data_IF_358107102496
#
_entry.id   IF_358107102496
#
_cell.length_a   1.000
_cell.length_b   1.000
_cell.length_c   1.000
_cell.angle_alpha   90.00
_cell.angle_beta   90.00
_cell.angle_gamma   90.00
#
_symmetry.space_group_name_H-M   'P 1'
#
loop_
_entity.id
_entity.type
_entity.pdbx_description
1 polymer ?
#
# COMPACT_ATOMS: atom_id res chain seq x y z
N UNK A 1 -9.89 -20.93 -48.99
CA UNK A 1 -9.67 -20.08 -48.13
C UNK A 1 -10.94 -19.29 -47.20
N UNK A 2 -10.66 -19.67 -45.66
CA UNK A 2 -11.64 -19.12 -44.87
C UNK A 2 -11.18 -18.77 -43.80
N UNK A 3 -10.53 -17.38 -43.89
CA UNK A 3 -9.67 -16.93 -42.74
C UNK A 3 -10.89 -16.15 -41.64
N UNK A 4 -10.55 -15.99 -40.66
CA UNK A 4 -11.35 -15.26 -39.36
C UNK A 4 -12.79 -16.12 -39.23
N UNK A 5 -12.41 -16.38 -37.63
CA UNK A 5 -12.14 -15.81 -36.38
C UNK A 5 -11.48 -16.25 -35.49
N UNK A 6 -10.38 -15.89 -35.28
CA UNK A 6 -9.75 -16.34 -33.83
C UNK A 6 -9.54 -15.23 -33.08
N UNK A 7 -10.42 -15.15 -31.98
CA UNK A 7 -9.49 -14.40 -30.67
C UNK A 7 -10.10 -12.82 -29.96
N UNK A 8 -11.36 -12.91 -29.88
CA UNK A 8 -12.25 -11.63 -29.38
C UNK A 8 -13.07 -12.51 -28.02
N UNK A 9 -12.09 -12.92 -27.21
CA UNK A 9 -12.90 -13.48 -25.60
C UNK A 9 -11.38 -13.60 -24.81
N UNK A 10 -11.06 -12.63 -24.31
CA UNK A 10 -9.99 -12.51 -23.28
C UNK A 10 -9.71 -11.28 -23.05
N UNK A 11 -10.59 -10.91 -22.16
CA UNK A 11 -10.99 -9.69 -21.35
C UNK A 11 -11.59 -9.99 -20.01
N UNK A 12 -12.04 -10.75 -19.36
CA UNK A 12 -13.00 -10.72 -17.69
C UNK A 12 -11.88 -11.58 -16.91
N UNK A 13 -10.30 -11.56 -16.67
CA UNK A 13 -9.51 -11.68 -15.65
C UNK A 13 -8.85 -10.44 -15.09
N UNK A 14 -9.43 -9.52 -15.12
CA UNK A 14 -9.15 -8.04 -14.89
C UNK A 14 -9.31 -7.32 -13.40
N UNK A 15 -9.22 -8.58 -12.37
CA UNK A 15 -9.38 -8.35 -10.99
C UNK A 15 -8.00 -7.84 -11.11
N UNK A 16 -7.76 -6.95 -10.28
CA UNK A 16 -7.36 -5.20 -9.94
C UNK A 16 -5.75 -5.28 -9.86
N UNK A 17 -5.11 -5.97 -10.28
CA UNK A 17 -3.33 -5.65 -10.56
C UNK A 17 -2.88 -4.15 -10.07
N UNK A 18 -3.40 -3.63 -8.95
CA UNK A 18 -3.23 -2.38 -8.52
C UNK A 18 -2.09 -1.62 -8.29
N UNK A 19 -2.14 -1.39 -9.71
CA UNK A 19 -0.93 -0.03 -10.82
C UNK A 19 -1.54 1.15 -10.50
N UNK A 20 -3.16 1.46 -10.99
CA UNK A 20 -3.78 2.46 -10.84
C UNK A 20 -4.07 2.97 -9.66
N UNK A 21 -3.42 3.52 -9.08
CA UNK A 21 -3.29 4.18 -7.55
C UNK A 21 -3.43 5.92 -8.13
N UNK A 22 -4.49 6.37 -6.95
CA UNK A 22 -5.15 7.49 -6.93
C UNK A 22 -3.67 8.47 -6.20
N UNK A 23 -3.84 9.83 -6.88
CA UNK A 23 -3.08 10.91 -6.52
C UNK A 23 -3.19 10.69 -4.74
N UNK A 24 -1.97 10.60 -3.89
CA UNK A 24 -1.99 10.62 -2.51
C UNK A 24 -3.22 11.55 -1.80
N UNK A 25 -3.55 11.28 -1.08
CA UNK A 25 -4.90 11.57 0.04
C UNK A 25 -4.26 12.12 1.25
N UNK A 26 -4.17 12.95 1.97
CA UNK A 26 -4.01 13.37 3.14
C UNK A 26 -5.16 13.94 4.19
N UNK A 27 -4.59 12.68 4.94
CA UNK A 27 -5.77 12.48 6.20
C UNK A 27 -4.94 12.41 7.54
N UNK A 28 -5.41 13.51 8.88
CA UNK A 28 -4.99 13.60 10.08
C UNK A 28 -3.09 13.80 9.44
N UNK A 29 -2.59 12.61 10.05
CA UNK A 29 -1.06 12.67 10.04
C UNK A 29 -0.18 11.52 9.30
N UNK A 30 -1.22 11.09 8.18
CA UNK A 30 -0.86 9.83 7.26
C UNK A 30 -1.48 10.40 5.80
N UNK A 31 -0.63 9.78 4.50
CA UNK A 31 -1.00 9.85 3.72
C UNK A 31 -1.31 8.45 2.98
N UNK A 32 -2.30 8.32 2.03
CA UNK A 32 -2.35 7.16 1.90
C UNK A 32 -3.37 7.45 -0.07
N UNK A 33 -3.15 6.29 -0.97
CA UNK A 33 -4.08 6.32 -1.71
C UNK A 33 -4.54 5.18 -2.04
N UNK A 34 -5.54 5.37 -3.35
CA UNK A 34 -6.83 4.06 -3.43
C UNK A 34 -6.10 3.64 -4.68
N UNK A 35 -6.43 2.49 -5.04
CA UNK A 35 -6.90 1.60 -6.15
C UNK A 35 -7.99 2.33 -7.01
N UNK A 36 -7.75 2.98 -7.88
CA UNK A 36 -8.86 3.99 -8.94
C UNK A 36 -9.96 2.38 -9.52
N UNK A 37 -9.54 1.51 -9.72
CA UNK A 37 -10.20 -0.14 -10.14
C UNK A 37 -11.35 -0.97 -9.34
N UNK A 38 -10.86 -0.85 -7.89
CA UNK A 38 -11.16 -1.59 -6.77
C UNK A 38 -11.75 -0.72 -5.50
N UNK A 39 -11.20 0.04 -5.17
CA UNK A 39 -11.04 1.17 -3.96
C UNK A 39 -10.08 0.18 -2.78
N UNK A 40 -9.42 -0.12 -3.02
CA UNK A 40 -8.14 -0.90 -2.23
C UNK A 40 -7.59 0.27 -1.44
N UNK A 41 -7.01 0.59 -0.15
CA UNK A 41 -5.88 1.85 0.04
C UNK A 41 -4.98 0.97 0.51
N UNK A 42 -3.91 1.56 0.27
CA UNK A 42 -2.47 1.61 1.04
C UNK A 42 -1.80 3.19 1.28
N UNK A 43 -0.81 3.31 2.57
CA UNK A 43 -0.07 3.91 2.69
C UNK A 43 0.62 4.47 2.10
N UNK A 44 0.78 6.11 1.67
CA UNK A 44 1.37 6.90 1.06
C UNK A 44 2.49 7.64 1.83
N UNK A 45 4.08 7.65 1.80
CA UNK A 45 5.61 8.18 2.55
C UNK A 45 5.34 9.72 1.39
N UNK A 46 5.18 10.47 1.73
CA UNK A 46 5.35 11.98 1.19
C UNK A 46 6.84 12.45 1.13
N UNK A 47 7.46 12.01 2.06
CA UNK A 47 8.68 12.70 1.69
C UNK A 47 9.99 11.59 0.76
N UNK A 48 9.35 10.21 1.16
CA UNK A 48 9.89 9.83 -0.23
C UNK A 48 9.50 9.33 -1.47
N UNK A 49 8.01 9.64 -1.58
CA UNK A 49 7.09 10.06 -2.62
C UNK A 49 6.24 8.77 -3.31
N UNK A 50 6.16 7.67 -2.29
CA UNK A 50 6.16 6.70 -2.53
C UNK A 50 5.25 5.81 -1.40
N UNK A 51 4.47 4.81 -2.42
CA UNK A 51 3.24 4.08 -1.62
C UNK A 51 4.56 2.70 -0.69
N UNK A 52 4.08 3.01 0.71
CA UNK A 52 4.48 1.62 1.60
C UNK A 52 3.02 0.74 2.34
N UNK A 53 3.73 -0.69 2.75
CA UNK A 53 2.84 -1.10 3.68
C UNK A 53 1.71 -2.23 2.74
N UNK A 54 0.72 -2.90 3.67
CA UNK A 54 -0.18 -3.92 3.11
C UNK A 54 -1.48 -2.91 2.53
N UNK A 55 -2.10 -4.05 1.66
CA UNK A 55 -3.19 -2.85 1.21
C UNK A 55 -4.45 -3.65 1.93
N UNK A 56 -5.38 -2.59 2.20
CA UNK A 56 -6.52 -2.53 2.95
C UNK A 56 -7.96 -1.76 2.97
N UNK A 57 -9.19 -2.12 2.38
CA UNK A 57 -10.46 -1.35 2.12
C UNK A 57 -10.44 -0.41 3.54
N UNK A 58 -10.29 -1.09 5.05
CA UNK A 58 -10.32 0.21 6.07
C UNK A 58 -8.63 0.82 6.39
N UNK A 59 -8.95 2.10 6.02
CA UNK A 59 -7.94 3.16 6.15
C UNK A 59 -7.34 3.31 7.73
N UNK A 60 -8.50 2.68 8.67
CA UNK A 60 -8.02 3.01 10.18
C UNK A 60 -7.49 1.79 10.58
N UNK A 61 -7.77 0.75 10.01
CA UNK A 61 -6.83 -0.42 10.32
C UNK A 61 -5.16 0.25 9.36
N UNK A 62 -5.18 0.33 8.43
CA UNK A 62 -3.71 0.35 8.08
C UNK A 62 -3.01 1.53 9.13
N UNK A 63 -3.77 2.69 9.23
CA UNK A 63 -2.88 3.66 10.59
C UNK A 63 -2.69 3.06 11.62
N UNK A 64 -3.42 2.07 12.38
CA UNK A 64 -3.42 1.30 13.35
C UNK A 64 -2.08 0.91 13.58
N UNK A 65 -1.92 0.00 12.42
CA UNK A 65 -0.81 -1.16 12.38
C UNK A 65 0.67 0.08 11.82
N UNK A 66 0.57 0.80 11.50
CA UNK A 66 1.69 1.50 11.29
C UNK A 66 2.08 2.12 11.96
N UNK A 67 1.46 2.65 12.86
CA UNK A 67 1.73 3.47 14.47
C UNK A 67 2.53 2.19 15.15
N UNK A 68 1.68 0.70 15.50
CA UNK A 68 2.38 0.24 16.49
C UNK A 68 3.49 -0.30 15.81
N UNK A 69 3.84 -0.14 14.36
CA UNK A 69 5.09 -0.67 13.84
C UNK A 69 5.99 0.35 14.20
N UNK A 70 5.71 1.89 14.28
CA UNK A 70 6.73 2.97 14.44
C UNK A 70 6.99 3.10 16.11
N UNK A 71 6.31 2.28 17.20
CA UNK A 71 6.30 1.94 18.41
C UNK A 71 7.38 0.76 18.92
N UNK A 72 7.09 -0.01 18.00
CA UNK A 72 8.08 -1.35 18.23
C UNK A 72 9.43 -0.94 17.57
N UNK A 73 9.73 -0.26 16.57
CA UNK A 73 10.94 0.21 16.27
C UNK A 73 11.38 0.79 17.30
N UNK A 74 10.44 2.45 17.78
CA UNK A 74 11.48 3.10 18.87
C UNK A 74 11.88 2.31 19.92
N UNK A 75 11.18 1.27 20.19
CA UNK A 75 11.60 0.12 21.68
C UNK A 75 12.87 -0.29 21.27
N UNK A 76 12.63 -1.16 19.48
CA UNK A 76 14.22 -1.40 19.22
C UNK A 76 15.54 -1.10 19.37
N UNK A 77 15.37 0.40 18.72
CA UNK A 77 16.29 1.28 18.92
C UNK A 77 16.67 1.80 20.33
N UNK A 78 15.92 1.91 21.18
CA UNK A 78 15.92 2.15 23.03
C UNK A 78 16.82 1.27 23.50
N UNK A 79 16.39 0.08 23.02
CA UNK A 79 17.11 -1.50 23.58
C UNK A 79 18.44 -1.78 22.75
N UNK A 80 18.93 -1.13 21.88
CA UNK A 80 20.02 -1.53 21.13
C UNK A 80 21.13 -0.42 21.60
N UNK A 81 20.65 0.79 21.86
CA UNK A 81 21.12 1.65 22.18
C UNK A 81 21.54 1.99 23.93
N UNK A 82 21.04 0.92 24.57
CA UNK A 82 21.30 0.71 26.24
C UNK A 82 22.02 -0.86 26.30
N UNK A 83 22.04 -1.51 24.96
CA UNK A 83 23.12 -2.59 25.20
C UNK A 83 24.60 -2.47 24.94
N UNK A 84 24.89 -2.63 26.34
CA UNK A 84 26.69 -1.67 26.33
C UNK A 84 27.25 -3.02 24.86
N UNK A 85 28.32 -2.05 24.81
CA UNK A 85 29.44 -2.82 23.60
C UNK A 85 30.41 -3.69 23.86
N UNK A 86 30.08 -4.94 23.79
CA UNK A 86 30.67 -6.20 24.01
C UNK A 86 32.51 -5.80 23.74
#
# INVERSE_FOLDING_TARGET
>A
MATGVAGAAVAVLRGCWHQNMSWPIRTQEHSYQVCLGCGVKRLFDEEGFRSYGPYSYDLHHLIACERARRMRLHRHSEQEAKRPAS
#
